data_IF_589043257427
#
_entry.id   IF_589043257427
#
_cell.length_a   1.000
_cell.length_b   1.000
_cell.length_c   1.000
_cell.angle_alpha   90.00
_cell.angle_beta   90.00
_cell.angle_gamma   90.00
#
_symmetry.space_group_name_H-M   'P 1'
#
loop_
_entity.id
_entity.type
_entity.pdbx_description
1 polymer ?
#
# COMPACT_ATOMS: atom_id res chain seq x y z
N UNK A 1 5.49 6.40 -17.81
CA UNK A 1 6.27 5.35 -17.58
C UNK A 1 5.50 3.62 -18.06
N UNK A 2 4.29 3.73 -17.62
CA UNK A 2 3.39 2.68 -17.85
C UNK A 2 3.01 2.10 -18.99
N UNK A 3 2.64 3.27 -20.46
CA UNK A 3 2.37 3.42 -21.42
C UNK A 3 3.53 3.12 -22.24
N UNK A 4 4.90 3.42 -21.81
CA UNK A 4 6.20 3.50 -23.02
C UNK A 4 6.68 1.39 -22.28
N UNK A 5 6.51 0.73 -21.33
CA UNK A 5 6.66 -0.34 -21.19
C UNK A 5 5.36 -0.83 -21.69
N UNK A 6 4.07 -0.44 -21.56
CA UNK A 6 3.67 -2.05 -22.48
C UNK A 6 3.99 -1.72 -24.04
N UNK A 7 4.70 -0.67 -24.37
CA UNK A 7 5.34 -0.62 -25.92
C UNK A 7 6.60 -1.70 -26.27
N UNK A 8 7.39 -1.56 -24.82
CA UNK A 8 8.71 -2.27 -24.89
C UNK A 8 8.52 -3.78 -24.61
N UNK A 9 7.11 -4.10 -23.92
CA UNK A 9 6.86 -5.26 -24.20
C UNK A 9 6.40 -5.79 -25.51
N UNK A 10 7.23 -6.89 -26.50
CA UNK A 10 6.96 -7.16 -27.80
C UNK A 10 5.80 -8.17 -27.87
N UNK A 11 4.50 -7.48 -27.50
CA UNK A 11 3.72 -7.74 -27.64
C UNK A 11 2.53 -7.03 -28.45
N UNK A 12 2.05 -7.36 -29.58
CA UNK A 12 1.17 -6.60 -30.21
C UNK A 12 0.12 -7.21 -29.00
N UNK A 13 -0.88 -6.58 -28.73
CA UNK A 13 -2.00 -6.54 -27.79
C UNK A 13 -3.20 -7.32 -28.26
N UNK A 14 -3.68 -7.47 -29.73
CA UNK A 14 -4.32 -8.88 -30.47
C UNK A 14 -3.45 -9.89 -30.17
N UNK A 15 -2.39 -10.09 -30.06
CA UNK A 15 -1.50 -11.56 -30.04
C UNK A 15 -1.53 -11.64 -28.53
N UNK A 16 -1.28 -10.81 -27.79
CA UNK A 16 -1.46 -10.87 -26.22
C UNK A 16 -3.17 -11.78 -25.52
N UNK A 17 -3.99 -11.06 -26.88
CA UNK A 17 -4.92 -11.55 -26.50
C UNK A 17 -5.89 -13.37 -27.14
N UNK A 18 -5.14 -13.02 -28.32
CA UNK A 18 -5.50 -14.16 -29.42
C UNK A 18 -4.48 -15.35 -29.34
N UNK A 19 -3.27 -15.13 -28.72
CA UNK A 19 -2.18 -15.84 -28.61
C UNK A 19 -1.39 -15.46 -29.86
N UNK A 20 -0.15 -15.99 -29.18
CA UNK A 20 1.16 -15.92 -30.16
C UNK A 20 0.96 -16.36 -31.74
N UNK A 21 0.39 -17.57 -31.46
CA UNK A 21 0.10 -18.32 -33.01
C UNK A 21 -0.92 -17.87 -34.07
N UNK A 22 -1.90 -16.44 -33.54
CA UNK A 22 -2.80 -16.26 -33.79
C UNK A 22 -2.62 -15.04 -35.37
N UNK A 23 -4.08 -15.58 -36.21
CA UNK A 23 -3.77 -15.46 -37.76
C UNK A 23 -3.50 -13.84 -37.65
N UNK A 24 -2.30 -13.29 -38.39
CA UNK A 24 -2.06 -11.78 -38.70
C UNK A 24 -3.30 -10.73 -38.87
N UNK A 25 -4.34 -11.41 -39.59
CA UNK A 25 -5.71 -10.48 -40.51
C UNK A 25 -6.51 -10.37 -38.81
N UNK A 26 -6.55 -11.62 -38.31
CA UNK A 26 -7.31 -11.22 -36.83
C UNK A 26 -6.89 -10.75 -35.94
N UNK A 27 -5.50 -10.87 -35.60
CA UNK A 27 -4.60 -9.91 -34.81
C UNK A 27 -4.83 -8.26 -35.35
N UNK A 28 -4.91 -8.02 -36.84
CA UNK A 28 -5.13 -6.62 -37.14
C UNK A 28 -6.23 -6.10 -37.09
N UNK A 29 -7.53 -6.80 -37.21
CA UNK A 29 -8.88 -6.50 -36.90
C UNK A 29 -9.24 -6.39 -35.42
N UNK A 30 -8.03 -7.56 -34.38
CA UNK A 30 -8.83 -6.80 -33.02
C UNK A 30 -8.29 -5.62 -32.76
N UNK A 31 -6.96 -5.26 -33.28
CA UNK A 31 -6.02 -4.11 -32.45
C UNK A 31 -6.57 -3.03 -33.38
N UNK A 32 -7.06 -2.84 -34.65
CA UNK A 32 -8.27 -2.10 -34.68
C UNK A 32 -9.37 -1.42 -34.45
N UNK A 33 -10.04 -2.34 -33.40
CA UNK A 33 -11.09 -2.50 -33.07
C UNK A 33 -10.72 -2.05 -31.67
N UNK A 34 -9.87 -2.04 -30.68
CA UNK A 34 -9.26 -1.71 -29.26
C UNK A 34 -8.27 -0.35 -29.90
N UNK A 35 -8.49 -0.19 -30.58
CA UNK A 35 -8.15 1.28 -31.14
C UNK A 35 -6.58 1.17 -30.56
N UNK A 36 -5.88 0.47 -30.65
CA UNK A 36 -4.46 0.04 -29.94
C UNK A 36 -3.60 0.41 -31.42
N UNK A 37 -3.85 0.23 -32.46
CA UNK A 37 -3.37 0.80 -33.81
C UNK A 37 -3.19 2.61 -33.64
N UNK A 38 -3.87 3.33 -32.76
CA UNK A 38 -4.20 4.74 -33.10
C UNK A 38 -2.81 5.40 -32.58
N UNK A 39 -2.48 6.90 -33.23
CA UNK A 39 -1.49 7.44 -32.27
C UNK A 39 -1.62 7.61 -30.79
N UNK A 40 -0.85 7.28 -30.09
CA UNK A 40 -0.30 7.44 -28.63
C UNK A 40 -1.54 8.47 -27.72
N UNK A 41 -1.15 9.52 -28.32
CA UNK A 41 -2.07 10.64 -27.89
C UNK A 41 -3.29 10.83 -27.67
N UNK A 42 -4.17 9.79 -28.85
CA UNK A 42 -5.01 9.29 -29.11
C UNK A 42 -5.63 8.48 -28.50
N UNK A 43 -4.81 7.51 -28.35
CA UNK A 43 -4.92 6.16 -27.24
C UNK A 43 -5.42 7.05 -25.73
N UNK A 44 -4.71 7.90 -25.23
CA UNK A 44 -4.45 8.22 -23.51
C UNK A 44 -5.68 9.20 -23.76
N UNK A 45 -5.84 10.27 -24.22
CA UNK A 45 -7.01 10.94 -24.41
C UNK A 45 -8.32 10.22 -24.38
N UNK A 46 -8.35 9.20 -25.52
CA UNK A 46 -9.65 8.26 -25.34
C UNK A 46 -9.68 7.92 -23.86
N UNK A 47 -8.78 7.29 -23.19
CA UNK A 47 -8.83 6.46 -22.16
C UNK A 47 -9.05 7.27 -21.12
N UNK A 48 -8.41 8.74 -20.72
CA UNK A 48 -8.89 9.53 -19.51
C UNK A 48 -10.12 9.99 -19.93
N UNK A 49 -10.57 9.76 -20.97
CA UNK A 49 -12.29 10.89 -21.42
C UNK A 49 -13.00 9.11 -21.19
N UNK A 50 -13.01 8.00 -21.63
CA UNK A 50 -13.71 6.78 -20.65
C UNK A 50 -13.90 6.92 -19.33
N UNK A 51 -12.79 7.16 -18.84
CA UNK A 51 -12.14 6.90 -17.58
C UNK A 51 -13.17 7.83 -16.34
N UNK A 52 -12.98 9.36 -17.24
CA UNK A 52 -13.91 10.56 -16.54
C UNK A 52 -14.51 10.12 -16.12
N UNK A 53 -15.63 9.65 -17.19
CA UNK A 53 -16.82 9.16 -17.57
C UNK A 53 -17.36 8.07 -16.62
N UNK A 54 -16.45 7.20 -15.68
CA UNK A 54 -16.88 6.61 -15.21
C UNK A 54 -16.60 4.60 -15.96
N UNK A 55 -15.77 5.01 -17.33
CA UNK A 55 -15.57 3.77 -18.08
C UNK A 55 -14.38 3.51 -17.93
N UNK A 56 -13.55 2.90 -16.83
CA UNK A 56 -12.83 1.90 -16.47
C UNK A 56 -11.90 0.96 -17.99
N UNK A 57 -12.71 0.47 -18.23
CA UNK A 57 -12.81 -0.61 -19.74
C UNK A 57 -13.13 -2.11 -18.51
N UNK A 58 -12.53 -2.68 -20.08
CA UNK A 58 -12.94 -4.23 -19.26
C UNK A 58 -11.39 -4.76 -19.73
N UNK A 59 -11.42 -6.32 -18.20
CA UNK A 59 -10.41 -7.12 -18.52
C UNK A 59 -9.92 -7.92 -19.46
N UNK A 60 -8.82 -7.78 -20.55
CA UNK A 60 -8.84 -8.60 -21.90
C UNK A 60 -9.04 -10.18 -21.06
N UNK A 61 -8.06 -10.32 -20.05
CA UNK A 61 -8.15 -11.47 -20.04
C UNK A 61 -9.36 -12.04 -19.19
N UNK A 62 -9.65 -11.26 -17.73
CA UNK A 62 -11.13 -11.87 -17.14
C UNK A 62 -12.54 -11.20 -17.61
N UNK A 63 -12.45 -10.65 -18.66
CA UNK A 63 -13.84 -10.46 -19.61
C UNK A 63 -14.87 -10.00 -19.03
N UNK A 64 -13.68 -9.08 -17.68
CA UNK A 64 -14.94 -9.00 -16.58
C UNK A 64 -14.75 -6.87 -16.60
N UNK A 65 -15.53 -6.22 -16.42
CA UNK A 65 -15.48 -5.19 -16.27
C UNK A 65 -14.40 -4.84 -14.98
N UNK A 66 -13.57 -3.81 -15.11
CA UNK A 66 -12.43 -3.63 -13.94
C UNK A 66 -12.70 -2.77 -12.96
N UNK A 67 -13.79 -1.71 -13.23
CA UNK A 67 -13.94 -0.81 -12.19
C UNK A 67 -14.21 -1.42 -10.85
N UNK A 68 -15.11 -2.38 -10.49
CA UNK A 68 -15.42 -3.48 -8.86
C UNK A 68 -14.22 -3.86 -8.59
N UNK A 69 -13.35 -4.33 -9.50
CA UNK A 69 -11.87 -4.88 -9.36
C UNK A 69 -10.95 -3.55 -8.34
N UNK A 70 -11.00 -2.29 -9.06
CA UNK A 70 -10.12 -1.18 -8.26
C UNK A 70 -11.10 -0.70 -7.15
N UNK A 71 -12.41 -0.58 -7.41
CA UNK A 71 -13.37 0.20 -6.01
C UNK A 71 -13.03 -1.30 -5.14
N UNK A 72 -13.13 -2.43 -5.26
CA UNK A 72 -12.57 -3.56 -3.60
C UNK A 72 -11.64 -3.05 -3.51
N UNK A 73 -10.19 -2.99 -4.66
CA UNK A 73 -8.51 -3.22 -4.26
C UNK A 73 -8.74 -1.68 -2.97
N UNK A 74 -8.96 -0.29 -4.05
CA UNK A 74 -9.40 0.63 -2.84
C UNK A 74 -9.98 0.61 -1.69
N UNK A 75 -11.37 0.02 -1.60
CA UNK A 75 -11.33 -0.17 -0.67
C UNK A 75 -11.26 -1.12 1.01
N UNK A 76 -10.33 -2.10 0.02
CA UNK A 76 -9.04 -2.81 0.89
C UNK A 76 -7.61 -1.90 1.65
N UNK A 77 -7.55 -1.41 0.38
CA UNK A 77 -5.98 -0.41 0.60
C UNK A 77 -6.29 0.59 1.53
N UNK A 78 -7.73 1.58 1.75
CA UNK A 78 -8.14 2.09 2.41
C UNK A 78 -8.42 1.78 3.94
N UNK A 79 -8.99 0.55 4.19
CA UNK A 79 -9.18 -0.50 5.87
C UNK A 79 -7.37 -0.48 6.67
N UNK A 80 -7.08 -1.40 5.27
CA UNK A 80 -5.41 -1.52 5.78
C UNK A 80 -4.71 -0.18 6.33
N UNK A 81 -4.75 1.18 5.55
CA UNK A 81 -3.98 2.35 5.95
C UNK A 81 -4.76 3.04 7.02
N UNK A 82 -6.21 2.65 7.10
CA UNK A 82 -6.98 2.97 8.36
C UNK A 82 -6.58 2.62 9.72
N UNK A 83 -6.25 1.27 9.91
CA UNK A 83 -5.89 0.54 10.76
C UNK A 83 -4.30 0.44 11.06
N UNK A 84 -3.75 1.11 10.38
CA UNK A 84 -1.90 1.15 10.31
C UNK A 84 -1.81 2.57 11.11
N UNK A 85 -3.08 3.55 10.66
CA UNK A 85 -3.16 4.94 11.02
C UNK A 85 -3.29 4.92 12.46
N UNK A 86 -4.53 4.48 12.89
CA UNK A 86 -4.49 3.68 14.23
C UNK A 86 -3.89 3.49 15.56
N UNK A 87 -3.03 2.62 14.61
CA UNK A 87 -2.21 1.77 15.58
C UNK A 87 -0.63 2.88 16.00
N UNK A 88 -0.49 3.21 14.49
CA UNK A 88 0.96 3.90 14.45
C UNK A 88 0.81 5.40 15.06
N UNK A 89 -0.25 5.92 14.60
CA UNK A 89 -0.15 7.32 15.61
C UNK A 89 -0.43 8.13 16.64
N UNK A 90 -1.37 7.02 17.36
CA UNK A 90 -1.19 7.30 18.77
C UNK A 90 0.31 6.58 19.71
N UNK A 91 0.28 5.48 19.29
CA UNK A 91 1.89 4.90 19.80
C UNK A 91 2.75 5.19 19.55
N UNK A 92 3.35 6.20 18.31
CA UNK A 92 3.92 7.02 17.55
C UNK A 92 4.53 8.49 18.90
N UNK A 93 3.25 8.84 18.56
CA UNK A 93 2.87 9.91 19.62
C UNK A 93 3.54 9.95 21.35
N UNK A 94 2.63 8.85 21.83
CA UNK A 94 2.87 8.08 23.35
C UNK A 94 3.93 8.18 23.19
N UNK A 95 5.09 7.33 22.54
CA UNK A 95 6.23 7.34 22.66
C UNK A 95 7.18 8.02 22.46
N UNK A 96 7.29 8.97 21.37
CA UNK A 96 7.50 10.83 21.33
C UNK A 96 7.39 11.63 22.64
N UNK A 97 6.74 11.68 23.14
CA UNK A 97 6.19 11.98 24.83
C UNK A 97 6.80 11.17 25.99
N UNK A 98 6.43 10.16 25.56
CA UNK A 98 7.46 9.61 27.19
C UNK A 98 8.85 9.66 26.72
N UNK A 99 9.86 9.85 25.49
CA UNK A 99 10.65 9.84 25.47
C UNK A 99 11.32 11.79 26.00
N UNK A 100 10.53 12.21 25.60
CA UNK A 100 11.00 13.91 25.59
C UNK A 100 10.72 14.18 27.15
N UNK A 101 9.60 13.33 27.91
CA UNK A 101 9.41 13.76 29.62
C UNK A 101 10.25 13.03 30.11
N UNK A 102 11.61 12.17 29.05
CA UNK A 102 12.36 11.28 29.83
C UNK A 102 14.09 11.68 29.14
N UNK A 103 14.09 13.20 28.45
CA UNK A 103 15.34 13.80 28.13
C UNK A 103 16.04 13.06 28.57
N UNK A 104 17.44 12.46 27.90
CA UNK A 104 18.60 12.38 28.68
C UNK A 104 18.76 11.12 29.28
N UNK A 105 17.58 10.56 29.73
CA UNK A 105 17.49 9.04 30.32
C UNK A 105 17.28 8.04 28.97
N UNK A 106 17.76 6.29 29.70
CA UNK A 106 17.29 5.43 29.07
C UNK A 106 16.67 5.17 28.43
N UNK A 107 15.34 5.03 28.89
CA UNK A 107 14.26 5.54 28.39
C UNK A 107 14.36 6.08 26.82
N UNK A 108 14.01 6.98 26.74
CA UNK A 108 14.48 8.32 25.49
C UNK A 108 15.46 7.30 24.38
N UNK A 109 16.60 7.08 25.07
CA UNK A 109 17.66 6.58 24.65
C UNK A 109 17.39 5.59 23.76
N UNK A 110 16.14 4.47 24.68
CA UNK A 110 15.94 2.83 24.02
C UNK A 110 14.81 3.16 23.02
N UNK A 111 13.65 4.20 22.99
CA UNK A 111 12.78 4.54 22.44
C UNK A 111 13.56 4.63 20.86
N UNK A 112 14.10 5.66 20.94
CA UNK A 112 14.97 6.76 19.74
C UNK A 112 15.61 5.85 19.12
N UNK A 113 16.67 4.61 19.81
CA UNK A 113 17.61 3.64 19.16
C UNK A 113 16.47 2.72 18.55
N UNK A 114 15.93 2.49 19.29
CA UNK A 114 14.79 1.29 18.21
C UNK A 114 14.24 1.94 17.13
N UNK A 115 13.38 3.08 17.32
CA UNK A 115 12.60 3.27 16.06
C UNK A 115 13.28 3.41 15.16
N UNK A 116 14.88 3.92 15.31
CA UNK A 116 15.44 4.54 14.38
C UNK A 116 16.10 3.05 13.49
N UNK A 117 16.30 2.24 14.72
CA UNK A 117 17.15 0.96 13.94
C UNK A 117 15.48 0.66 13.19
N UNK A 118 14.42 -0.02 13.46
CA UNK A 118 13.51 -0.06 12.70
C UNK A 118 13.25 0.15 11.53
N UNK A 119 13.22 2.14 11.09
CA UNK A 119 13.37 2.25 10.24
C UNK A 119 14.52 1.79 8.93
N UNK A 120 15.86 1.56 9.38
CA UNK A 120 17.25 1.16 8.50
C UNK A 120 16.50 -0.56 7.76
N UNK A 121 15.66 -1.43 8.58
CA UNK A 121 14.95 -2.47 8.02
C UNK A 121 14.64 -2.28 6.69
N UNK A 122 14.55 -3.30 5.94
CA UNK A 122 13.53 -2.82 4.66
C UNK A 122 12.31 -3.31 4.84
N UNK A 123 11.42 -3.13 4.52
CA UNK A 123 9.90 -3.15 4.76
C UNK A 123 9.53 -4.42 4.27
N UNK A 124 10.30 -5.07 3.19
CA UNK A 124 9.66 -6.84 2.82
C UNK A 124 10.63 -7.56 3.85
N UNK A 125 11.24 -7.33 4.40
CA UNK A 125 12.64 -8.17 5.16
C UNK A 125 11.46 -8.18 6.35
N UNK A 126 11.33 -6.98 7.30
CA UNK A 126 10.22 -6.49 8.50
C UNK A 126 9.34 -7.89 8.17
N UNK A 127 8.20 -7.54 7.15
CA UNK A 127 7.02 -8.10 6.67
C UNK A 127 7.43 -9.36 6.48
N UNK A 128 8.56 -10.69 6.00
CA UNK A 128 8.78 -11.33 6.13
C UNK A 128 8.85 -11.97 7.80
N UNK A 129 9.58 -11.44 8.70
CA UNK A 129 10.48 -11.51 9.38
C UNK A 129 8.94 -11.99 10.56
N UNK A 130 7.77 -10.90 10.73
CA UNK A 130 6.76 -10.88 11.37
C UNK A 130 5.77 -11.81 10.74
N UNK A 131 5.76 -12.18 9.53
CA UNK A 131 5.05 -13.42 9.48
C UNK A 131 5.66 -14.60 9.64
N UNK A 132 6.91 -15.16 9.89
CA UNK A 132 7.14 -16.17 10.59
C UNK A 132 6.86 -16.14 12.41
N UNK A 133 6.98 -14.98 12.30
CA UNK A 133 6.74 -14.84 14.02
C UNK A 133 5.61 -15.33 14.87
N UNK A 134 4.92 -13.88 13.81
CA UNK A 134 3.78 -14.42 14.42
C UNK A 134 2.35 -14.75 13.77
N UNK A 135 2.40 -15.42 12.34
CA UNK A 135 2.02 -16.10 11.98
C UNK A 135 1.95 -17.80 11.59
N UNK A 136 3.49 -17.42 11.66
CA UNK A 136 3.76 -19.37 11.65
C UNK A 136 4.21 -19.82 12.66
N UNK A 137 5.05 -19.66 13.53
CA UNK A 137 5.98 -20.00 14.66
C UNK A 137 4.50 -19.54 15.56
N UNK A 138 4.54 -18.47 16.17
CA UNK A 138 3.34 -18.68 17.33
C UNK A 138 1.49 -18.55 16.90
N UNK A 139 1.23 -18.53 15.66
CA UNK A 139 0.01 -18.77 15.12
C UNK A 139 -0.46 -17.63 16.08
N UNK A 140 -0.81 -16.35 16.38
CA UNK A 140 -1.77 -15.40 17.01
C UNK A 140 -2.18 -15.01 15.85
N UNK A 141 -1.91 -14.46 14.89
CA UNK A 141 -2.33 -13.57 13.59
C UNK A 141 -2.21 -14.06 12.45
N UNK A 142 -3.49 -13.96 11.66
CA UNK A 142 -3.58 -14.55 10.31
C UNK A 142 -2.53 -13.80 8.85
N UNK A 143 -2.40 -14.65 8.27
CA UNK A 143 -0.69 -14.50 7.07
C UNK A 143 -2.09 -13.82 5.63
N UNK A 144 -2.10 -14.23 5.66
CA UNK A 144 -3.35 -13.40 4.56
C UNK A 144 -4.81 -12.45 5.47
N UNK A 145 -4.58 -11.48 4.75
CA UNK A 145 -5.64 -10.24 4.65
C UNK A 145 -6.85 -10.80 4.03
N UNK A 146 -7.47 -11.67 3.89
CA UNK A 146 -8.83 -12.22 3.67
C UNK A 146 -9.24 -13.30 4.25
N UNK A 147 -10.90 -12.29 4.93
CA UNK A 147 -11.52 -13.01 5.73
C UNK A 147 -12.71 -13.23 5.25
N UNK A 148 -13.47 -14.20 5.89
CA UNK A 148 -14.34 -15.09 5.84
C UNK A 148 -15.81 -13.60 5.30
N UNK A 149 -16.82 -13.88 4.36
CA UNK A 149 -18.13 -12.98 4.12
C UNK A 149 -18.48 -12.75 5.74
N UNK A 150 -19.19 -11.64 5.24
CA UNK A 150 -20.08 -11.38 6.75
C UNK A 150 -19.43 -11.41 7.91
N UNK A 151 -18.08 -11.06 8.21
CA UNK A 151 -17.47 -10.92 9.63
C UNK A 151 -17.58 -9.72 9.77
N UNK A 152 -17.66 -9.17 11.46
CA UNK A 152 -17.65 -8.07 11.77
C UNK A 152 -16.14 -7.29 11.94
N UNK A 153 -16.53 -6.00 12.15
CA UNK A 153 -15.71 -5.12 12.07
C UNK A 153 -14.37 -5.39 12.77
N UNK A 154 -14.44 -5.66 13.75
CA UNK A 154 -13.11 -6.37 14.58
C UNK A 154 -12.32 -7.28 14.64
N UNK A 155 -12.86 -8.51 13.87
CA UNK A 155 -12.35 -9.53 12.52
C UNK A 155 -11.67 -8.90 11.62
N UNK A 156 -12.15 -8.06 11.33
CA UNK A 156 -10.95 -7.56 9.95
C UNK A 156 -10.32 -6.54 10.65
N UNK A 157 -10.21 -6.13 11.09
CA UNK A 157 -8.93 -5.50 11.72
C UNK A 157 -7.82 -6.49 12.50
N UNK A 158 -8.50 -7.58 13.05
CA UNK A 158 -7.63 -8.50 13.64
C UNK A 158 -6.69 -9.38 12.20
N UNK A 159 -7.40 -9.13 10.93
CA UNK A 159 -6.80 -9.32 10.02
C UNK A 159 -5.90 -8.51 9.62
N UNK A 160 -6.01 -7.78 9.32
CA UNK A 160 -5.47 -6.09 9.32
C UNK A 160 -4.31 -6.23 9.96
N UNK A 161 -4.19 -6.32 11.37
CA UNK A 161 -3.14 -6.47 12.19
C UNK A 161 -1.96 -6.54 11.75
N UNK A 162 -1.24 -7.78 11.30
CA UNK A 162 -0.11 -8.68 10.92
C UNK A 162 0.45 -7.54 9.11
N UNK A 163 -0.05 -7.39 8.68
CA UNK A 163 0.18 -6.52 7.21
C UNK A 163 -0.12 -4.90 7.39
N UNK A 164 -0.55 -4.58 8.71
CA UNK A 164 -0.16 -3.28 9.76
C UNK A 164 1.07 -2.89 10.20
N UNK A 165 1.53 -4.27 10.78
CA UNK A 165 3.02 -3.89 11.69
C UNK A 165 4.06 -3.52 10.92
N UNK A 166 4.50 -3.76 9.52
CA UNK A 166 5.90 -3.43 8.93
C UNK A 166 5.38 -2.17 8.55
N UNK A 167 3.91 -1.29 8.30
CA UNK A 167 4.19 0.16 8.01
C UNK A 167 4.82 0.68 9.42
N UNK A 168 4.16 -0.16 10.96
CA UNK A 168 4.10 0.06 12.49
C UNK A 168 5.54 0.52 12.85
N UNK A 169 6.32 -0.13 12.03
CA UNK A 169 8.05 -0.45 12.15
C UNK A 169 8.98 0.60 11.51
N UNK A 170 8.34 1.09 10.80
CA UNK A 170 8.93 1.38 9.37
C UNK A 170 8.55 3.21 9.71
N UNK A 171 7.14 3.75 10.53
CA UNK A 171 6.57 4.92 10.49
C UNK A 171 7.18 5.45 12.07
N UNK A 172 6.88 4.70 12.85
CA UNK A 172 6.84 5.10 13.83
C UNK A 172 8.51 5.81 14.61
N UNK A 173 9.41 4.96 14.17
CA UNK A 173 10.72 6.05 14.07
C UNK A 173 10.53 7.27 14.08
N UNK A 174 10.08 7.43 12.95
CA UNK A 174 10.04 8.85 12.42
C UNK A 174 9.36 9.65 13.00
N UNK A 175 7.88 9.49 13.28
CA UNK A 175 6.42 10.02 13.96
C UNK A 175 7.11 10.42 15.48
N UNK A 176 7.35 9.34 16.32
CA UNK A 176 8.33 9.65 17.53
C UNK A 176 9.10 10.64 17.81
N UNK A 177 10.05 10.49 16.68
CA UNK A 177 11.14 11.25 16.52
C UNK A 177 10.50 12.67 16.70
N UNK A 178 9.50 12.63 15.90
CA UNK A 178 8.68 14.41 15.67
C UNK A 178 8.34 14.56 16.21
N UNK A 179 7.75 13.86 16.95
CA UNK A 179 6.88 13.88 18.45
C UNK A 179 7.64 14.67 19.62
N UNK A 180 8.29 14.07 19.80
CA UNK A 180 9.74 13.94 20.53
C UNK A 180 10.17 15.58 20.59
N UNK A 181 10.89 15.44 19.59
CA UNK A 181 11.48 17.15 19.19
C UNK A 181 9.96 18.04 19.69
N UNK A 182 9.31 18.38 18.80
CA UNK A 182 8.07 19.13 19.18
C UNK A 182 7.79 19.61 21.12
N UNK A 183 7.42 18.40 21.80
CA UNK A 183 7.35 18.26 22.50
C UNK A 183 8.53 18.77 23.72
N UNK A 184 9.57 18.71 23.45
CA UNK A 184 10.77 18.79 24.44
C UNK A 184 11.02 20.73 23.92
N UNK A 185 10.45 21.18 22.81
CA UNK A 185 10.88 22.36 22.12
C UNK A 185 9.41 23.51 23.27
N UNK A 186 7.73 22.44 23.49
CA UNK A 186 6.97 22.81 24.17
C UNK A 186 7.39 22.90 25.53
N UNK A 187 8.42 22.19 26.22
CA UNK A 187 8.54 22.36 27.49
C UNK A 187 9.57 23.24 28.09
N UNK A 188 10.32 23.71 27.04
CA UNK A 188 11.42 24.35 26.61
C UNK A 188 11.04 26.44 26.65
N UNK A 189 10.08 26.31 26.27
CA UNK A 189 8.91 27.39 25.91
C UNK A 189 9.20 28.36 26.92
N UNK A 190 8.96 29.68 27.35
CA UNK A 190 8.53 30.43 28.46
C UNK A 190 7.17 30.16 29.17
N UNK A 191 6.23 29.71 28.51
CA UNK A 191 5.18 29.41 28.75
C UNK A 191 4.93 28.87 30.06
N UNK A 192 5.72 27.54 29.91
CA UNK A 192 5.80 26.75 31.36
C UNK A 192 6.79 27.02 32.49
N UNK A 193 7.26 28.60 32.87
CA UNK A 193 7.78 29.26 33.37
C UNK A 193 6.79 29.80 34.89
#
# INVERSE_FOLDING_TARGET
MVFIGAQLLPGDVGRAILGPLADPRAVANLNHELGVDRPLLVQYWSWISHFATGDMGMSYTMRAPIAPFIATALGNSLKLAAVAFVLVVPLAIFGGVIAALNVGRPLDRIITVLGLSATVVPEFVSGIVLILIFGVWLRVLPINANWPPDTGPLTQVYYLLLPSLPLFLVLFGYIARMARAGTVEALDADYTR
#
